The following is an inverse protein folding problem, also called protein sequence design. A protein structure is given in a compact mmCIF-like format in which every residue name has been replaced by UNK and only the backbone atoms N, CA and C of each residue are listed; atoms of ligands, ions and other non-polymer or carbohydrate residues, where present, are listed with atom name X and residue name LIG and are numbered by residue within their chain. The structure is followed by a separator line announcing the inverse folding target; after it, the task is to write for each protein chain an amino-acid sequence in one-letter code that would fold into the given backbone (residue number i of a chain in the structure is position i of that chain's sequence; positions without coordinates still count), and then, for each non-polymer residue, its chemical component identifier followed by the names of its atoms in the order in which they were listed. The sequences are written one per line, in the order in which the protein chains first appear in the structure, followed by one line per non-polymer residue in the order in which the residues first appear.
data_IF_334949406328
#
_entry.id   IF_334949406328
#
_cell.length_a   1.000
_cell.length_b   1.000
_cell.length_c   1.000
_cell.angle_alpha   90.00
_cell.angle_beta   90.00
_cell.angle_gamma   90.00
#
_symmetry.space_group_name_H-M   'P 1'
#
loop_
_entity.id
_entity.type
_entity.pdbx_description
1 polymer ?
#
# COMPACT_ATOMS: atom_id res chain seq x y z
N UNK A 1 0.69 -23.46 13.75
CA UNK A 1 0.25 -22.92 12.57
C UNK A 1 0.21 -21.69 12.89
N UNK A 2 1.51 -20.01 12.96
CA UNK A 2 1.57 -19.36 13.71
C UNK A 2 1.33 -18.60 12.57
N UNK A 3 -0.14 -17.22 13.17
CA UNK A 3 -0.71 -15.89 11.94
C UNK A 3 0.19 -15.04 12.50
N UNK A 4 0.88 -14.96 11.68
CA UNK A 4 2.28 -13.30 11.71
C UNK A 4 1.41 -12.33 11.18
N UNK A 5 0.77 -11.56 12.41
CA UNK A 5 0.06 -10.32 12.36
C UNK A 5 0.88 -9.68 11.28
N UNK A 6 0.17 -9.36 10.25
CA UNK A 6 0.64 -8.39 9.46
C UNK A 6 0.95 -7.19 10.31
N UNK A 7 2.20 -6.84 10.89
CA UNK A 7 2.17 -5.42 12.10
C UNK A 7 2.33 -4.47 10.89
N UNK A 8 0.63 -3.74 11.16
CA UNK A 8 0.10 -2.20 10.32
C UNK A 8 1.72 -1.56 11.36
N UNK A 9 2.12 -0.90 10.15
CA UNK A 9 3.10 0.07 10.35
C UNK A 9 2.96 0.96 11.33
N UNK A 10 2.98 0.76 12.12
CA UNK A 10 2.69 2.11 13.47
C UNK A 10 4.14 3.12 13.47
N UNK A 11 3.25 4.27 13.46
CA UNK A 11 4.29 5.43 13.20
C UNK A 11 5.87 5.19 14.22
N UNK A 12 6.91 5.18 13.92
CA UNK A 12 8.02 5.27 15.10
C UNK A 12 7.53 6.37 15.98
N UNK A 13 7.12 6.34 17.12
CA UNK A 13 8.01 7.69 17.80
C UNK A 13 9.64 8.22 17.62
N UNK A 14 9.41 8.82 16.66
CA UNK A 14 11.13 9.43 16.63
C UNK A 14 11.10 10.28 15.47
N UNK A 15 12.43 11.12 15.83
CA UNK A 15 12.54 12.18 14.47
C UNK A 15 13.23 11.43 13.09
N UNK A 16 12.94 12.24 12.10
CA UNK A 16 13.33 12.07 10.60
C UNK A 16 14.54 11.47 10.72
N UNK A 17 15.07 10.27 10.01
CA UNK A 17 16.40 10.48 10.07
C UNK A 17 17.04 10.70 8.27
N UNK A 18 18.16 11.86 8.47
CA UNK A 18 18.61 11.84 7.07
C UNK A 18 19.15 10.85 6.47
N UNK A 19 18.64 10.64 5.28
CA UNK A 19 19.33 9.53 4.32
C UNK A 19 19.77 10.04 3.67
N UNK A 20 20.92 9.65 2.56
CA UNK A 20 21.57 9.65 1.44
C UNK A 20 21.28 9.22 0.11
N UNK A 21 20.48 9.49 -0.73
CA UNK A 21 19.73 8.68 -2.18
C UNK A 21 20.58 9.22 -3.45
N UNK A 22 20.82 8.60 -4.27
CA UNK A 22 21.08 8.90 -5.12
C UNK A 22 19.89 8.66 -6.61
N UNK A 23 19.61 9.78 -6.76
CA UNK A 23 18.57 10.46 -8.36
C UNK A 23 18.95 10.77 -9.03
N UNK A 24 18.60 10.82 -10.26
CA UNK A 24 18.68 10.92 -11.54
C UNK A 24 18.84 12.46 -12.37
N UNK A 25 19.87 12.79 -12.56
CA UNK A 25 20.33 14.56 -12.69
C UNK A 25 18.95 15.09 -13.37
N UNK A 26 18.51 14.28 -14.50
CA UNK A 26 17.48 14.84 -15.12
C UNK A 26 16.10 15.49 -14.43
N UNK A 27 15.38 14.37 -12.89
CA UNK A 27 14.85 14.42 -12.19
C UNK A 27 14.92 15.39 -11.35
N UNK A 28 16.52 15.65 -10.87
CA UNK A 28 16.64 16.97 -10.05
C UNK A 28 16.02 18.43 -10.54
N UNK A 29 17.02 18.04 -11.58
CA UNK A 29 16.68 19.54 -13.18
C UNK A 29 15.20 19.63 -12.97
N UNK A 30 14.58 18.46 -13.40
CA UNK A 30 12.83 19.19 -13.40
C UNK A 30 11.84 19.52 -12.24
N UNK A 31 12.63 18.69 -11.35
CA UNK A 31 11.91 19.27 -9.87
C UNK A 31 12.00 20.43 -9.55
N UNK A 32 13.43 21.28 -9.84
CA UNK A 32 13.63 22.37 -9.05
C UNK A 32 12.84 23.33 -10.46
N UNK A 33 12.99 23.15 -11.55
CA UNK A 33 12.24 23.51 -12.32
C UNK A 33 10.76 23.70 -12.01
N UNK A 34 10.04 22.81 -11.37
CA UNK A 34 8.63 22.54 -11.12
C UNK A 34 8.29 22.98 -9.98
N UNK A 35 9.48 23.44 -8.71
CA UNK A 35 9.22 23.61 -7.62
C UNK A 35 8.54 22.64 -6.68
N UNK A 36 9.37 21.04 -7.09
CA UNK A 36 9.07 20.17 -6.40
C UNK A 36 9.72 19.54 -5.27
N UNK A 37 9.13 19.52 -3.97
CA UNK A 37 9.68 19.53 -2.62
C UNK A 37 10.20 17.95 -3.08
N UNK A 38 11.26 17.56 -3.14
CA UNK A 38 12.37 16.35 -3.83
C UNK A 38 12.04 15.06 -1.86
N UNK A 39 11.93 15.55 -0.94
CA UNK A 39 11.96 14.97 0.21
C UNK A 39 10.70 14.80 0.77
N UNK A 40 9.81 15.60 0.29
CA UNK A 40 8.56 14.83 0.54
C UNK A 40 8.48 14.25 -0.88
N UNK A 41 8.56 14.50 -2.27
CA UNK A 41 8.20 13.46 -3.44
C UNK A 41 8.75 12.32 -3.22
N UNK A 42 9.82 12.21 -2.41
CA UNK A 42 10.79 10.76 -1.50
C UNK A 42 9.59 10.13 -0.39
N UNK A 43 9.21 10.86 0.12
CA UNK A 43 8.66 10.25 1.34
C UNK A 43 7.47 9.21 0.71
N UNK A 44 6.39 10.47 0.08
CA UNK A 44 5.38 9.43 -0.57
C UNK A 44 5.74 8.37 -1.61
N UNK A 45 6.62 8.50 -2.42
CA UNK A 45 6.94 7.52 -3.18
C UNK A 45 7.18 6.36 -2.40
N UNK A 46 7.94 6.15 -1.24
CA UNK A 46 8.40 5.31 -0.34
C UNK A 46 6.87 4.76 0.49
N UNK A 47 6.31 5.36 0.58
CA UNK A 47 5.06 5.30 1.39
C UNK A 47 3.68 4.44 0.47
N UNK A 48 3.77 4.31 -0.53
CA UNK A 48 3.36 4.11 -1.89
C UNK A 48 3.90 2.58 -1.63
N UNK A 49 5.14 2.52 -2.53
CA UNK A 49 5.89 1.34 -2.24
C UNK A 49 5.46 0.40 -1.34
N UNK A 50 5.47 0.50 -0.12
CA UNK A 50 5.60 -0.47 0.79
C UNK A 50 4.04 -0.21 1.18
N UNK A 51 3.09 0.00 0.90
CA UNK A 51 1.78 -0.20 1.19
C UNK A 51 1.10 -1.10 -0.12
N UNK A 52 1.85 -0.49 -1.21
CA UNK A 52 1.43 -2.42 -2.35
C UNK A 52 2.58 -3.21 -1.88
N UNK A 53 3.40 -3.29 -1.26
CA UNK A 53 4.53 -4.28 -1.29
C UNK A 53 3.29 -5.25 0.34
N UNK A 54 2.94 -4.65 0.85
CA UNK A 54 2.19 -4.94 2.29
C UNK A 54 0.74 -5.68 2.16
N UNK A 55 0.35 -4.75 0.75
CA UNK A 55 -0.95 -5.40 0.10
C UNK A 55 -0.91 -6.48 -0.78
N UNK A 56 0.42 -6.56 -1.34
CA UNK A 56 1.11 -7.74 -2.10
C UNK A 56 0.68 -9.21 -1.29
N UNK A 57 1.48 -8.89 -0.15
CA UNK A 57 2.03 -9.84 0.98
C UNK A 57 0.82 -10.29 1.82
N UNK A 58 -0.47 -9.41 1.87
CA UNK A 58 -1.50 -9.63 2.58
C UNK A 58 -2.43 -10.56 1.65
N UNK A 59 -2.42 -10.17 0.23
CA UNK A 59 -3.39 -10.91 -0.67
C UNK A 59 -2.67 -12.58 -1.25
N UNK A 60 -1.40 -12.68 -0.75
CA UNK A 60 -1.33 -14.02 -0.89
C UNK A 60 -1.30 -14.65 0.41
N UNK A 61 -1.11 -14.22 1.75
CA UNK A 61 -1.66 -14.96 3.10
C UNK A 61 -3.45 -15.14 2.84
N UNK A 62 -3.87 -13.93 2.44
CA UNK A 62 -5.48 -14.20 2.66
C UNK A 62 -6.14 -14.75 1.21
N UNK A 63 -4.89 -15.29 0.04
CA UNK A 63 -5.94 -15.94 -1.43
C UNK A 63 -6.90 -17.09 -1.02
N UNK A 64 -6.37 -17.71 -0.08
CA UNK A 64 -7.33 -18.94 0.57
C UNK A 64 -8.62 -18.22 0.64
N UNK A 65 -8.76 -17.56 1.84
CA UNK A 65 -10.08 -16.90 2.34
C UNK A 65 -11.13 -16.36 1.41
N UNK A 66 -10.13 -15.28 0.29
CA UNK A 66 -10.86 -14.75 -0.73
C UNK A 66 -11.33 -15.57 -1.66
N UNK A 67 -10.88 -16.64 -2.27
CA UNK A 67 -10.83 -17.59 -3.18
C UNK A 67 -12.43 -18.14 -2.46
N UNK A 68 -12.94 -18.69 -1.44
CA UNK A 68 -13.84 -19.24 -0.64
C UNK A 68 -15.17 -18.08 -0.75
N UNK A 69 -14.67 -17.25 -0.57
CA UNK A 69 -15.38 -15.92 -0.20
C UNK A 69 -16.02 -15.80 -1.43
N UNK A 70 -15.35 -16.04 -2.80
CA UNK A 70 -15.69 -15.42 -4.28
C UNK A 70 -16.50 -16.66 -4.67
N UNK A 71 -16.27 -17.83 -4.09
CA UNK A 71 -16.81 -19.49 -4.49
C UNK A 71 -18.22 -18.99 -4.21
N UNK A 72 -18.41 -18.88 -2.44
CA UNK A 72 -19.48 -18.70 -2.12
C UNK A 72 -20.61 -17.89 -2.88
N UNK A 73 -19.90 -16.05 -3.08
CA UNK A 73 -20.71 -15.40 -4.08
C UNK A 73 -21.08 -15.82 -4.76
N UNK A 74 -20.50 -16.77 -6.02
CA UNK A 74 -20.69 -17.27 -7.04
C UNK A 74 -22.19 -17.78 -7.05
N UNK A 75 -21.92 -18.73 -5.74
CA UNK A 75 -22.95 -19.49 -5.75
C UNK A 75 -24.56 -19.13 -5.10
N UNK A 76 -23.86 -17.80 -4.45
CA UNK A 76 -25.16 -17.54 -3.66
C UNK A 76 -25.77 -16.48 -4.16
N UNK A 77 -24.82 -15.80 -4.79
CA UNK A 77 -25.53 -14.48 -5.27
C UNK A 77 -24.95 -13.22 -4.38
N UNK A 78 -24.94 -12.12 -4.47
CA UNK A 78 -24.35 -10.97 -3.65
C UNK A 78 -25.12 -10.92 -2.27
N UNK A 79 -24.49 -11.06 -1.22
CA UNK A 79 -25.39 -11.08 0.33
C UNK A 79 -25.92 -9.34 0.03
N UNK A 80 -27.02 -9.26 0.30
CA UNK A 80 -27.73 -7.78 0.55
C UNK A 80 -28.08 -7.20 -0.66
N UNK A 81 -27.79 -7.80 -1.87
CA UNK A 81 -27.82 -7.04 -3.38
C UNK A 81 -29.72 -6.38 -3.21
N UNK A 82 -30.34 -6.74 -2.22
CA UNK A 82 -31.82 -6.46 -2.74
C UNK A 82 -31.73 -5.07 -1.83
N UNK A 83 -30.62 -4.68 -0.98
CA UNK A 83 -30.86 -3.80 -0.01
C UNK A 83 -29.52 -2.45 -0.06
N UNK A 84 -29.52 -2.36 -1.63
CA UNK A 84 -28.32 -1.54 -2.17
C UNK A 84 -29.33 -0.51 -2.28
N UNK A 85 -29.26 0.63 -1.89
CA UNK A 85 -29.41 1.91 -2.05
C UNK A 85 -29.04 2.76 -3.23
N UNK A 86 -28.83 2.08 -4.18
CA UNK A 86 -28.28 2.80 -5.50
C UNK A 86 -28.48 1.53 -6.76
#
# INVERSE_FOLDING_TARGET
MTRRTAARLTPPDGPRKRTTLTIRPDYLAAARRLGITISEAAERGLADAIREAEAAEWREENRAAIDAANDWVESNGLPLKDHRLF
#
